data_IF_894377406387
#
_entry.id   IF_894377406387
#
_cell.length_a   1.000
_cell.length_b   1.000
_cell.length_c   1.000
_cell.angle_alpha   90.00
_cell.angle_beta   90.00
_cell.angle_gamma   90.00
#
_symmetry.space_group_name_H-M   'P 1'
#
loop_
_entity.id
_entity.type
_entity.pdbx_description
1 polymer ?
#
# COMPACT_ATOMS: atom_id res chain seq x y z
N UNK A 1 -1.28 5.39 15.85
CA UNK A 1 0.26 5.31 15.02
C UNK A 1 0.38 6.24 15.04
N UNK A 2 1.73 7.07 15.86
CA UNK A 2 2.38 8.13 15.18
C UNK A 2 3.38 8.13 14.59
N UNK A 3 3.94 9.15 13.97
CA UNK A 3 4.93 9.24 13.10
C UNK A 3 6.28 9.83 14.23
N UNK A 4 7.71 9.69 13.66
CA UNK A 4 8.43 10.57 14.54
C UNK A 4 8.72 12.14 14.25
N UNK A 5 8.85 12.87 14.84
CA UNK A 5 8.53 14.15 14.21
C UNK A 5 9.82 14.70 13.55
N UNK A 6 11.23 14.04 13.46
CA UNK A 6 11.85 14.61 12.28
C UNK A 6 11.76 13.01 11.21
N UNK A 7 10.89 12.60 10.90
CA UNK A 7 10.16 11.44 9.77
C UNK A 7 10.84 11.95 8.43
N UNK A 8 10.57 12.85 7.93
CA UNK A 8 10.73 14.04 6.47
C UNK A 8 12.00 14.17 6.41
N UNK A 9 12.97 14.06 7.40
CA UNK A 9 14.51 14.43 7.91
C UNK A 9 15.06 12.91 7.64
N UNK A 10 14.77 11.74 7.96
CA UNK A 10 15.08 10.47 7.50
C UNK A 10 15.90 10.34 6.40
N UNK A 11 16.98 9.69 6.17
CA UNK A 11 17.49 8.97 4.86
C UNK A 11 16.94 8.13 4.18
N UNK A 12 16.84 8.05 2.92
CA UNK A 12 15.51 7.27 2.03
C UNK A 12 15.17 5.74 2.92
N UNK A 13 16.24 4.92 3.04
CA UNK A 13 15.89 3.21 3.82
C UNK A 13 15.52 3.71 4.87
N UNK A 14 16.03 4.47 5.16
CA UNK A 14 15.25 4.86 7.11
C UNK A 14 13.67 4.93 6.81
N UNK A 15 13.46 5.84 6.25
CA UNK A 15 12.18 6.55 6.13
C UNK A 15 11.31 5.05 5.42
N UNK A 16 11.91 4.92 4.15
CA UNK A 16 10.72 3.30 3.63
C UNK A 16 10.61 2.09 5.43
N UNK A 17 11.48 2.06 5.99
CA UNK A 17 11.20 1.04 7.05
C UNK A 17 10.70 1.97 7.83
N UNK A 18 10.49 3.01 8.24
CA UNK A 18 9.82 4.14 9.23
C UNK A 18 8.42 3.46 8.35
N UNK A 19 8.03 3.78 6.88
CA UNK A 19 6.57 4.13 6.60
C UNK A 19 6.33 2.37 6.39
N UNK A 20 6.95 1.41 6.52
CA UNK A 20 6.33 -0.36 6.63
C UNK A 20 5.72 -0.14 7.92
N UNK A 21 6.54 -0.15 8.51
CA UNK A 21 6.30 -0.11 10.19
C UNK A 21 4.75 0.94 10.82
N UNK A 22 4.74 1.79 9.87
CA UNK A 22 3.82 2.88 10.46
C UNK A 22 2.37 2.53 9.97
N UNK A 23 2.28 2.02 8.48
CA UNK A 23 1.47 1.73 7.72
C UNK A 23 0.78 0.42 8.54
N UNK A 24 2.00 -0.84 8.99
CA UNK A 24 1.61 -2.21 9.92
C UNK A 24 1.36 -1.61 11.31
N UNK A 25 0.98 -0.35 11.66
CA UNK A 25 0.53 -0.28 13.17
C UNK A 25 -0.79 0.05 13.00
N UNK A 26 -1.64 0.47 11.54
CA UNK A 26 -2.78 0.74 12.03
C UNK A 26 -3.59 -1.06 11.67
N UNK A 27 -4.59 -0.57 12.19
CA UNK A 27 -5.96 -1.52 11.98
C UNK A 27 -6.72 -1.87 10.90
N UNK A 28 -7.00 -2.99 10.53
CA UNK A 28 -7.44 -2.79 9.08
C UNK A 28 -9.71 -3.10 9.48
N UNK A 29 -9.58 -2.36 9.17
CA UNK A 29 -10.65 -1.98 9.19
C UNK A 29 -11.86 -2.97 8.49
N UNK A 30 -12.63 -3.61 9.34
CA UNK A 30 -14.02 -4.69 8.51
C UNK A 30 -14.77 -4.31 8.54
N UNK A 31 -15.74 -2.87 8.64
CA UNK A 31 -16.69 -2.53 8.24
C UNK A 31 -16.58 -1.67 7.48
N UNK A 32 -17.82 -1.70 6.45
CA UNK A 32 -18.07 -1.10 4.73
C UNK A 32 -17.98 0.51 5.23
N UNK A 33 -18.89 1.41 6.21
CA UNK A 33 -18.07 2.70 6.75
C UNK A 33 -16.75 2.91 6.66
N UNK A 34 -16.43 3.91 5.77
CA UNK A 34 -15.07 4.62 5.85
C UNK A 34 -15.77 6.19 6.22
N UNK A 35 -14.62 6.48 7.51
CA UNK A 35 -14.82 8.07 7.91
C UNK A 35 -13.62 8.75 6.62
N UNK A 36 -13.09 8.22 5.95
CA UNK A 36 -12.20 8.95 4.81
C UNK A 36 -12.77 8.32 3.13
N UNK A 37 -12.78 9.36 2.85
CA UNK A 37 -13.17 9.61 1.41
C UNK A 37 -12.24 8.95 0.46
N UNK A 38 -12.31 7.82 -0.23
CA UNK A 38 -11.73 6.59 -0.57
C UNK A 38 -12.06 6.20 -2.09
N UNK A 39 -12.37 7.54 -2.49
CA UNK A 39 -12.63 7.60 -4.31
C UNK A 39 -10.92 8.04 -4.80
N UNK A 40 -10.23 6.76 -5.88
CA UNK A 40 -9.21 6.73 -6.10
C UNK A 40 -9.33 7.50 -7.54
N UNK A 41 -10.11 8.06 -8.17
CA UNK A 41 -10.21 9.15 -9.27
C UNK A 41 -10.03 10.37 -8.67
N UNK A 42 -10.31 10.81 -7.52
CA UNK A 42 -9.77 12.38 -7.41
C UNK A 42 -8.64 12.67 -8.11
N UNK A 43 -8.26 13.79 -8.04
CA UNK A 43 -6.82 14.37 -8.39
C UNK A 43 -5.72 14.55 -7.08
N UNK A 44 -4.77 13.88 -7.62
CA UNK A 44 -3.52 13.80 -6.38
C UNK A 44 -3.71 14.90 -5.12
N UNK A 45 -3.86 15.60 -5.39
CA UNK A 45 -4.23 17.12 -4.09
C UNK A 45 -4.83 16.42 -3.25
N UNK A 46 -6.47 16.00 -3.61
CA UNK A 46 -7.35 15.40 -2.70
C UNK A 46 -7.14 14.32 -2.12
N UNK A 47 -6.77 13.49 -3.00
CA UNK A 47 -5.94 11.79 -2.08
C UNK A 47 -4.47 12.56 -0.60
N UNK A 48 -3.94 13.49 -1.23
CA UNK A 48 -2.92 13.66 -0.43
C UNK A 48 -3.76 14.41 0.97
N UNK A 49 -4.47 15.37 0.79
CA UNK A 49 -5.38 15.91 1.66
C UNK A 49 -5.84 14.52 2.63
N UNK A 50 -6.67 13.32 2.37
CA UNK A 50 -7.18 12.71 2.73
C UNK A 50 -6.06 12.08 3.41
N UNK A 51 -4.54 11.45 2.98
CA UNK A 51 -3.73 10.98 3.59
C UNK A 51 -3.16 11.90 4.74
N UNK A 52 -3.13 13.59 5.00
CA UNK A 52 -2.75 14.17 5.86
C UNK A 52 -4.29 14.06 7.00
N UNK A 53 -4.97 14.34 6.74
CA UNK A 53 -6.14 13.32 7.75
C UNK A 53 -5.94 12.23 8.37
N UNK A 54 -5.60 11.43 7.79
CA UNK A 54 -5.18 10.13 8.73
C UNK A 54 -3.99 10.42 9.40
N UNK A 55 -2.98 11.17 9.25
CA UNK A 55 -2.03 11.27 10.53
C UNK A 55 -1.98 12.09 11.14
N UNK A 56 -2.97 12.98 11.40
CA UNK A 56 -3.77 13.78 12.10
C UNK A 56 -4.89 13.06 12.82
N UNK A 57 -5.59 12.53 12.47
CA UNK A 57 -6.85 11.43 13.40
C UNK A 57 -6.79 10.44 12.72
N UNK A 58 -5.62 9.26 13.09
CA UNK A 58 -5.47 7.96 12.89
C UNK A 58 -6.84 6.89 13.50
N UNK A 59 -7.44 6.33 12.67
CA UNK A 59 -8.12 5.48 12.83
C UNK A 59 -8.02 4.26 11.92
N UNK A 60 -9.05 3.01 11.75
CA UNK A 60 -8.49 1.80 11.05
C UNK A 60 -9.22 2.08 9.88
N UNK A 61 -7.93 1.75 9.04
CA UNK A 61 -7.94 1.58 7.39
C UNK A 61 -7.95 0.42 6.74
N UNK A 62 -8.42 0.84 5.43
CA UNK A 62 -8.17 -0.77 4.46
C UNK A 62 -7.09 0.02 3.35
N UNK A 63 -7.21 -1.16 2.19
CA UNK A 63 -6.06 -1.29 1.28
C UNK A 63 -5.47 0.19 0.37
N UNK A 64 -7.08 0.94 0.36
CA UNK A 64 -6.79 2.20 -0.58
C UNK A 64 -6.34 3.40 0.24
N UNK A 65 -6.86 3.15 1.58
CA UNK A 65 -5.97 4.18 2.92
C UNK A 65 -4.85 4.21 2.96
N UNK A 66 -4.27 3.11 3.09
CA UNK A 66 -2.92 3.10 3.08
C UNK A 66 -2.39 3.09 1.58
N UNK A 67 -2.68 2.89 0.52
CA UNK A 67 -1.87 3.33 -0.40
C UNK A 67 -2.10 4.94 -0.50
N UNK A 68 -2.92 5.58 -0.13
CA UNK A 68 -2.85 7.14 0.34
C UNK A 68 -1.89 7.34 1.27
N UNK A 69 -1.49 6.72 2.43
CA UNK A 69 -0.78 7.12 3.32
C UNK A 69 0.61 6.99 2.83
N UNK A 70 1.04 5.68 2.08
CA UNK A 70 2.24 5.54 1.70
C UNK A 70 2.94 6.57 0.51
N UNK A 71 1.92 6.76 -0.55
CA UNK A 71 1.78 8.03 -1.23
C UNK A 71 1.93 9.29 -0.75
N UNK A 72 1.68 9.86 0.22
CA UNK A 72 2.07 11.15 0.48
C UNK A 72 3.54 10.97 1.35
N UNK A 73 3.81 9.88 2.17
CA UNK A 73 4.82 9.74 3.19
C UNK A 73 5.85 9.81 2.44
N UNK A 74 6.14 9.04 1.19
CA UNK A 74 7.17 8.60 0.24
C UNK A 74 7.16 10.04 -0.81
N UNK A 75 6.57 11.29 -0.82
CA UNK A 75 6.93 12.32 -1.50
C UNK A 75 7.88 13.30 -1.29
N UNK A 76 8.48 13.48 -2.32
CA UNK A 76 9.47 14.12 -2.80
C UNK A 76 11.01 13.08 -2.25
N UNK A 77 10.59 12.17 -2.33
CA UNK A 77 11.32 11.14 -2.80
C UNK A 77 11.81 10.94 -3.92
N UNK A 78 13.02 11.56 -4.56
CA UNK A 78 13.38 11.05 -5.93
C UNK A 78 14.01 10.04 -6.62
N UNK A 79 14.53 9.64 -5.47
CA UNK A 79 14.61 8.01 -5.81
C UNK A 79 13.77 6.96 -5.87
N UNK A 80 12.49 7.34 -5.88
CA UNK A 80 11.59 5.89 -5.10
C UNK A 80 10.74 6.38 -6.07
N UNK A 81 10.49 5.29 -6.96
CA UNK A 81 8.90 4.82 -7.87
C UNK A 81 8.05 4.43 -6.90
N UNK A 82 6.81 4.91 -7.36
CA UNK A 82 5.51 4.54 -6.92
C UNK A 82 4.66 4.40 -7.75
N UNK A 83 4.40 2.70 -7.51
CA UNK A 83 3.35 2.27 -8.68
C UNK A 83 2.34 1.77 -7.81
N UNK A 84 0.68 2.06 -7.97
CA UNK A 84 -0.50 0.80 -7.88
C UNK A 84 -0.52 -0.24 -8.16
N UNK A 85 -0.31 -1.19 -7.58
CA UNK A 85 -0.98 -2.57 -8.04
C UNK A 85 -2.14 -2.90 -7.63
N UNK A 86 -2.59 -3.48 -7.90
CA UNK A 86 -4.44 -3.87 -7.61
C UNK A 86 -4.12 -5.23 -8.81
N UNK A 87 -5.38 -5.90 -7.46
CA UNK A 87 -5.55 -7.31 -7.69
C UNK A 87 -7.28 -7.23 -7.62
N UNK A 88 -7.68 -8.34 -8.39
CA UNK A 88 -9.03 -8.41 -8.32
C UNK A 88 -8.97 -9.94 -8.21
N UNK A 89 -9.48 -10.95 -7.24
CA UNK A 89 -9.57 -12.37 -6.83
C UNK A 89 -10.86 -12.60 -6.75
N UNK A 90 -11.56 -13.96 -6.89
CA UNK A 90 -12.27 -14.71 -6.34
C UNK A 90 -11.92 -15.97 -5.22
N UNK A 91 -12.53 -16.02 -4.39
CA UNK A 91 -12.61 -16.72 -3.37
C UNK A 91 -14.25 -17.39 -3.31
N UNK A 92 -14.83 -19.06 -3.28
CA UNK A 92 -15.82 -19.30 -3.64
C UNK A 92 -16.32 -18.37 -4.97
N UNK A 93 -17.36 -17.77 -4.93
CA UNK A 93 -18.30 -17.19 -5.59
C UNK A 93 -18.41 -15.64 -5.58
N UNK A 94 -17.46 -15.17 -4.65
CA UNK A 94 -17.33 -13.64 -4.01
C UNK A 94 -16.17 -13.30 -4.53
N UNK A 95 -15.99 -12.12 -5.71
CA UNK A 95 -15.23 -11.37 -6.04
C UNK A 95 -14.76 -10.41 -4.87
N UNK A 96 -13.18 -10.41 -4.70
CA UNK A 96 -12.51 -9.86 -4.08
C UNK A 96 -11.67 -8.50 -4.39
N UNK A 97 -11.15 -7.10 -4.47
CA UNK A 97 -10.40 -6.68 -4.90
C UNK A 97 -9.39 -5.80 -3.46
N UNK A 98 -8.47 -5.61 -3.79
CA UNK A 98 -7.61 -5.39 -2.99
C UNK A 98 -6.37 -4.64 -3.76
N UNK A 99 -5.36 -3.85 -3.00
CA UNK A 99 -4.28 -2.56 -3.94
C UNK A 99 -3.38 -2.17 -2.58
N UNK A 100 -2.21 -2.50 -3.58
CA UNK A 100 -0.55 -2.20 -2.64
C UNK A 100 -0.26 -1.21 -3.54
N UNK A 101 0.42 -0.32 -2.58
CA UNK A 101 1.95 0.40 -3.71
C UNK A 101 2.72 0.02 -3.96
N UNK A 102 3.40 -0.48 -5.13
CA UNK A 102 4.32 -1.27 -5.07
C UNK A 102 5.46 -0.35 -5.37
N UNK A 103 6.74 -0.19 -4.54
CA UNK A 103 7.76 0.74 -4.63
C UNK A 103 9.05 0.17 -5.40
N UNK A 104 9.83 0.98 -6.23
CA UNK A 104 11.19 0.70 -6.61
C UNK A 104 12.52 1.63 -5.87
N UNK A 105 12.73 0.83 -5.11
CA UNK A 105 14.37 1.46 -4.55
C UNK A 105 15.40 1.25 -4.80
N UNK A 106 16.31 2.23 -5.60
CA UNK A 106 17.50 1.82 -6.52
C UNK A 106 17.24 0.59 -7.44
N UNK A 107 17.66 -0.87 -7.08
CA UNK A 107 17.23 -1.76 -7.96
C UNK A 107 16.87 -3.00 -7.55
N UNK A 108 15.74 -2.42 -5.81
CA UNK A 108 15.10 -3.82 -5.78
C UNK A 108 13.58 -3.11 -5.44
N UNK A 109 12.58 -3.88 -5.42
CA UNK A 109 11.43 -3.72 -5.53
C UNK A 109 10.95 -4.11 -4.03
N UNK A 110 10.06 -3.48 -3.47
CA UNK A 110 9.08 -3.93 -2.44
C UNK A 110 7.48 -2.99 -2.49
N UNK A 111 7.06 -3.21 -1.52
CA UNK A 111 5.32 -2.56 -1.47
C UNK A 111 5.23 -2.42 -0.07
N UNK A 112 4.10 -1.34 -0.24
CA UNK A 112 3.20 -0.48 0.80
C UNK A 112 1.85 -1.08 0.53
N UNK A 113 0.88 -1.74 1.84
CA UNK A 113 0.08 -1.62 1.73
C UNK A 113 -0.72 -2.14 3.01
N UNK A 114 -1.92 -2.56 3.00
CA UNK A 114 -2.17 -2.91 4.45
C UNK A 114 -3.68 -4.27 3.83
N UNK A 115 -3.64 -5.40 4.72
CA UNK A 115 -4.62 -6.19 4.52
C UNK A 115 -5.43 -7.33 5.70
N UNK A 116 -5.96 -7.89 5.39
CA UNK A 116 -6.73 -8.55 6.44
C UNK A 116 -5.37 -9.79 6.23
N UNK A 117 -4.81 -10.51 5.78
CA UNK A 117 -3.91 -11.38 5.42
C UNK A 117 -2.27 -10.78 5.35
N UNK A 118 -1.64 -11.04 6.24
CA UNK A 118 0.17 -10.55 6.62
C UNK A 118 0.86 -10.53 5.23
N UNK A 119 0.78 -11.66 4.55
CA UNK A 119 1.44 -11.76 3.23
C UNK A 119 0.63 -11.27 1.86
N UNK A 120 0.00 -10.57 2.11
CA UNK A 120 -0.82 -9.87 1.20
C UNK A 120 -1.10 -8.14 1.62
N UNK A 121 -0.13 -7.91 2.54
CA UNK A 121 0.53 -5.98 3.32
C UNK A 121 1.58 -6.08 1.92
N UNK A 122 2.42 -5.31 3.35
CA UNK A 122 3.56 -4.50 3.19
C UNK A 122 4.83 -5.72 2.07
N UNK A 123 5.72 -5.73 1.49
CA UNK A 123 6.55 -6.24 1.03
C UNK A 123 8.06 -5.50 1.66
N UNK A 124 9.10 -6.50 1.99
CA UNK A 124 9.89 -5.79 1.98
C UNK A 124 10.95 -5.49 0.54
N UNK A 125 12.19 -4.60 1.02
CA UNK A 125 12.86 -4.28 -0.56
C UNK A 125 13.57 -5.38 -1.10
N UNK A 126 13.22 -6.57 -1.09
CA UNK A 126 13.91 -7.80 -2.03
C UNK A 126 13.97 -8.43 -3.38
N UNK A 127 13.29 -7.78 -3.41
CA UNK A 127 12.86 -8.28 -5.07
C UNK A 127 13.51 -7.79 -6.56
N UNK A 128 13.91 -8.44 -6.99
CA UNK A 128 15.03 -7.45 -8.44
C UNK A 128 14.14 -6.96 -9.12
N UNK A 129 13.27 -7.35 -9.29
CA UNK A 129 11.58 -7.12 -10.84
C UNK A 129 10.42 -7.19 -10.18
N UNK A 130 9.52 -6.36 -10.79
CA UNK A 130 8.24 -6.00 -10.85
C UNK A 130 7.41 -7.97 -10.76
N UNK A 131 8.02 -8.80 -11.87
CA UNK A 131 6.84 -10.33 -11.77
C UNK A 131 7.84 -10.98 -10.38
N UNK A 132 8.48 -10.70 -9.94
CA UNK A 132 8.89 -11.83 -8.40
C UNK A 132 8.31 -11.23 -7.27
N UNK A 133 7.85 -9.71 -7.19
CA UNK A 133 6.35 -9.64 -6.30
C UNK A 133 5.73 -9.68 -6.92
N UNK A 134 5.15 -9.80 -7.61
CA UNK A 134 3.62 -9.90 -8.66
C UNK A 134 3.41 -11.08 -8.09
N UNK A 135 4.61 -12.28 -8.25
CA UNK A 135 4.14 -13.69 -8.35
C UNK A 135 4.44 -14.21 -6.80
N UNK A 136 4.49 -13.28 -6.02
CA UNK A 136 4.36 -13.28 -4.47
C UNK A 136 3.58 -13.42 -3.88
N UNK A 137 2.34 -12.46 -4.52
CA UNK A 137 1.39 -12.16 -4.11
C UNK A 137 0.40 -12.88 -4.60
N UNK A 138 0.60 -13.07 -6.18
CA UNK A 138 -0.05 -14.10 -6.84
C UNK A 138 -0.14 -15.52 -5.64
N UNK A 139 0.99 -15.86 -5.61
CA UNK A 139 0.94 -17.45 -4.43
C UNK A 139 0.12 -16.98 -3.17
N UNK A 140 0.31 -16.26 -2.86
CA UNK A 140 -0.40 -15.36 -1.30
C UNK A 140 -1.74 -15.68 -1.53
N UNK A 141 -2.30 -14.82 -2.63
CA UNK A 141 -3.64 -15.43 -2.86
C UNK A 141 -3.98 -16.96 -2.79
N UNK A 142 -3.38 -17.86 -4.15
CA UNK A 142 -3.56 -19.44 -4.17
C UNK A 142 -3.25 -19.81 -2.67
N UNK A 143 -2.66 -19.61 -1.84
CA UNK A 143 -2.44 -20.20 -0.34
C UNK A 143 -3.94 -19.60 0.06
N UNK A 144 -4.50 -18.97 -0.01
CA UNK A 144 -5.41 -18.46 0.72
C UNK A 144 -7.00 -18.89 -0.05
N UNK A 145 -7.26 -19.95 -0.70
CA UNK A 145 -8.02 -20.26 -1.96
C UNK A 145 -8.10 -19.29 -2.31
N UNK A 146 -7.94 -18.23 -2.65
CA UNK A 146 -8.14 -17.25 -3.98
C UNK A 146 -7.97 -17.48 -5.34
N UNK A 147 -8.58 -17.44 -6.10
CA UNK A 147 -8.13 -17.43 -7.75
C UNK A 147 -8.02 -16.33 -8.07
N UNK A 148 -6.75 -15.35 -9.00
CA UNK A 148 -6.29 -14.48 -9.55
C UNK A 148 -6.98 -13.93 -10.89
N UNK A 149 -8.03 -13.28 -10.60
CA UNK A 149 -8.94 -13.25 -11.93
C UNK A 149 -8.26 -12.22 -12.79
N UNK A 150 -7.67 -11.00 -12.46
CA UNK A 150 -6.69 -10.02 -12.76
C UNK A 150 -5.91 -8.92 -11.87
N UNK A 151 -4.83 -9.06 -12.73
CA UNK A 151 -3.68 -7.71 -11.87
C UNK A 151 -4.00 -6.41 -12.78
N UNK A 152 -3.43 -4.97 -12.20
CA UNK A 152 -3.40 -3.95 -12.78
C UNK A 152 -2.39 -3.43 -12.31
N UNK A 153 -1.70 -3.10 -13.30
CA UNK A 153 -0.14 -2.33 -12.89
C UNK A 153 -0.79 -0.86 -13.19
N UNK A 154 -0.08 -0.17 -12.41
CA UNK A 154 -1.16 1.76 -12.53
C UNK A 154 0.45 1.92 -13.33
N UNK A 155 0.45 3.20 -13.66
CA UNK A 155 1.50 4.24 -13.67
C UNK A 155 2.28 4.55 -12.59
N UNK A 156 3.83 5.28 -12.45
CA UNK A 156 4.16 5.82 -11.30
C UNK A 156 3.38 6.67 -11.20
N UNK A 157 3.28 7.41 -9.81
CA UNK A 157 2.43 8.60 -9.49
C UNK A 157 3.94 9.27 -8.73
#
# INVERSE_FOLDING_TARGET
PQLPNNFFKFPAPARLKAIQHYINSFEYKQTPTTSFNSHKFRPLSRIMDTAKMMIYSPQPIKCVEAVFLALYLTAGMQDVERIPLSFKTQEDDKVHQHIVLLVRYGDKYGAFGISRRTDLMNKEFDYDNISSIVENYKRAYENHMHTVLKIRIGLPV
#
